data_IF_334386806395
#
_entry.id   IF_334386806395
#
_cell.length_a   1.000
_cell.length_b   1.000
_cell.length_c   1.000
_cell.angle_alpha   90.00
_cell.angle_beta   90.00
_cell.angle_gamma   90.00
#
_symmetry.space_group_name_H-M   'P 1'
#
loop_
_entity.id
_entity.type
_entity.pdbx_description
1 polymer ?
#
# COMPACT_ATOMS: atom_id res chain seq x y z
N UNK A 1 11.34 -15.48 34.62
CA UNK A 1 11.62 -14.98 33.39
C UNK A 1 11.27 -16.11 32.09
N UNK A 2 10.45 -15.53 31.31
CA UNK A 2 10.23 -16.04 29.98
C UNK A 2 11.38 -16.52 28.64
N UNK A 3 11.46 -17.52 28.48
CA UNK A 3 12.80 -17.65 27.48
C UNK A 3 12.38 -16.57 26.13
N UNK A 4 13.22 -16.09 26.11
CA UNK A 4 13.59 -15.09 24.60
C UNK A 4 13.68 -16.22 23.41
N UNK A 5 12.14 -16.39 23.23
CA UNK A 5 11.88 -17.02 21.49
C UNK A 5 12.97 -15.96 20.57
N UNK A 6 13.73 -16.51 19.76
CA UNK A 6 14.57 -15.61 18.89
C UNK A 6 14.01 -16.22 17.64
N UNK A 7 13.48 -14.66 17.52
CA UNK A 7 12.66 -14.24 15.77
C UNK A 7 13.66 -14.86 14.84
N UNK A 8 12.85 -16.08 14.37
CA UNK A 8 13.35 -16.26 12.99
C UNK A 8 13.37 -15.29 12.04
N UNK A 9 14.61 -14.71 11.87
CA UNK A 9 14.70 -13.48 11.00
C UNK A 9 14.03 -14.05 9.71
N UNK A 10 13.00 -13.07 8.74
CA UNK A 10 12.43 -13.10 7.75
C UNK A 10 13.40 -13.78 7.09
N UNK A 11 13.10 -14.64 6.08
CA UNK A 11 14.29 -15.46 4.58
C UNK A 11 14.65 -13.85 3.81
N UNK A 12 15.69 -14.12 3.31
CA UNK A 12 15.78 -13.02 2.44
C UNK A 12 15.04 -12.64 1.56
N UNK A 13 15.06 -11.42 0.77
CA UNK A 13 13.65 -10.91 0.61
C UNK A 13 13.26 -11.12 -1.28
N UNK A 14 14.82 -11.87 -1.55
CA UNK A 14 14.97 -12.47 -3.02
C UNK A 14 13.76 -13.91 -3.36
N UNK A 15 13.09 -14.51 -2.41
CA UNK A 15 12.16 -15.21 -2.46
C UNK A 15 10.94 -13.88 -2.45
N UNK A 16 10.76 -13.76 -3.59
CA UNK A 16 9.74 -12.62 -4.11
C UNK A 16 8.06 -13.61 -4.75
N UNK A 17 7.41 -13.32 -4.30
CA UNK A 17 5.96 -13.91 -4.93
C UNK A 17 5.67 -13.37 -6.05
N UNK A 18 5.38 -14.36 -7.62
CA UNK A 18 4.78 -13.55 -8.78
C UNK A 18 3.42 -14.79 -8.52
N UNK A 19 2.16 -14.12 -8.63
CA UNK A 19 1.00 -14.50 -8.45
C UNK A 19 0.71 -14.56 -10.24
N UNK A 20 0.35 -15.99 -10.33
CA UNK A 20 -0.20 -16.51 -11.67
C UNK A 20 -1.22 -15.39 -11.78
N UNK A 21 -2.34 -14.91 -11.31
CA UNK A 21 -3.48 -13.96 -11.11
C UNK A 21 -3.39 -12.58 -10.39
N UNK A 22 -4.09 -11.43 -10.73
CA UNK A 22 -4.10 -9.90 -9.45
C UNK A 22 -2.78 -8.94 -10.42
N UNK A 23 -2.50 -8.65 -9.18
CA UNK A 23 -1.47 -7.73 -10.01
C UNK A 23 0.06 -7.65 -8.89
N UNK A 24 0.69 -7.98 -10.11
CA UNK A 24 2.50 -8.23 -9.56
C UNK A 24 2.99 -7.14 -9.86
N UNK A 25 3.73 -6.66 -9.27
CA UNK A 25 5.17 -5.20 -9.41
C UNK A 25 5.64 -5.50 -11.05
N UNK A 26 6.06 -4.65 -11.23
CA UNK A 26 6.75 -4.71 -12.59
C UNK A 26 7.74 -5.34 -12.77
N UNK A 27 8.01 -6.44 -13.99
CA UNK A 27 9.19 -7.24 -14.16
C UNK A 27 10.63 -6.71 -13.69
N UNK A 28 10.80 -5.37 -13.91
CA UNK A 28 11.80 -4.81 -13.65
C UNK A 28 12.34 -4.89 -12.65
N UNK A 29 11.29 -4.32 -11.60
CA UNK A 29 11.71 -4.34 -9.82
C UNK A 29 11.35 -5.38 -9.50
N UNK A 30 10.60 -6.75 -10.20
CA UNK A 30 10.48 -8.55 -9.56
C UNK A 30 12.19 -8.63 -9.76
N UNK A 31 12.80 -8.35 -10.83
CA UNK A 31 14.24 -8.99 -10.91
C UNK A 31 15.18 -8.63 -10.17
N UNK A 32 14.99 -7.11 -9.35
CA UNK A 32 15.85 -6.75 -8.99
C UNK A 32 16.91 -7.68 -7.77
N UNK A 33 17.94 -7.19 -7.50
CA UNK A 33 18.55 -7.50 -5.87
C UNK A 33 18.21 -7.44 -4.83
N UNK A 34 18.63 -7.07 -3.74
CA UNK A 34 17.51 -6.72 -2.52
C UNK A 34 17.94 -4.82 -2.45
N UNK A 35 19.50 -4.85 -2.85
CA UNK A 35 19.85 -3.86 -2.43
C UNK A 35 19.40 -2.75 -3.89
N UNK A 36 19.75 -3.32 -4.47
CA UNK A 36 19.31 -2.64 -6.22
C UNK A 36 17.65 -2.47 -5.96
N UNK A 37 16.91 -3.01 -5.03
CA UNK A 37 15.36 -2.96 -4.98
C UNK A 37 15.33 -1.62 -4.18
N UNK A 38 15.73 -1.92 -2.76
CA UNK A 38 16.18 -0.68 -1.91
C UNK A 38 16.39 1.09 -2.45
N UNK A 39 17.80 0.76 -3.36
CA UNK A 39 18.01 1.98 -3.93
C UNK A 39 16.82 2.68 -5.04
N UNK A 40 16.21 1.39 -5.67
CA UNK A 40 14.84 1.81 -6.30
C UNK A 40 14.20 2.75 -5.60
N UNK A 41 13.97 2.07 -4.71
CA UNK A 41 12.60 2.51 -3.76
C UNK A 41 12.85 3.88 -3.35
N UNK A 42 14.37 3.73 -2.58
CA UNK A 42 15.11 5.50 -2.43
C UNK A 42 14.82 6.23 -3.26
N UNK A 43 15.18 5.66 -4.49
CA UNK A 43 15.01 6.84 -5.69
C UNK A 43 13.81 7.50 -6.20
N UNK A 44 12.64 6.32 -6.06
CA UNK A 44 11.32 6.87 -6.78
C UNK A 44 10.69 7.36 -5.39
N UNK A 45 10.75 7.33 -4.14
CA UNK A 45 10.34 7.75 -2.98
C UNK A 45 11.04 9.94 -2.98
N UNK A 46 12.44 9.77 -3.10
CA UNK A 46 13.09 11.16 -3.73
C UNK A 46 12.24 11.93 -4.75
N UNK A 47 12.29 11.32 -6.35
CA UNK A 47 11.68 11.53 -7.20
C UNK A 47 10.53 12.36 -7.00
N UNK A 48 9.50 11.74 -5.76
CA UNK A 48 8.29 12.03 -5.70
C UNK A 48 8.19 13.15 -4.81
N UNK A 49 8.85 13.03 -3.50
CA UNK A 49 8.68 14.10 -2.51
C UNK A 49 9.78 14.96 -2.43
N UNK A 50 10.95 14.60 -3.25
CA UNK A 50 11.85 15.69 -3.12
C UNK A 50 13.00 15.09 -1.20
N UNK A 51 12.49 14.42 -0.97
CA UNK A 51 12.61 13.75 0.49
C UNK A 51 13.20 12.97 0.83
N UNK A 52 13.87 12.58 1.47
CA UNK A 52 14.54 10.90 1.59
C UNK A 52 13.31 10.18 2.53
N UNK A 53 13.67 9.22 1.82
CA UNK A 53 12.77 7.90 2.47
C UNK A 53 13.12 7.51 3.83
N UNK A 54 12.46 7.31 5.10
CA UNK A 54 13.31 6.53 6.23
C UNK A 54 13.84 5.48 5.49
N UNK A 55 14.48 4.47 6.52
CA UNK A 55 15.11 3.17 6.07
C UNK A 55 13.75 2.37 6.84
N UNK A 56 13.17 2.55 7.43
CA UNK A 56 12.21 1.87 8.13
C UNK A 56 10.80 1.87 6.61
N UNK A 57 10.59 2.55 6.12
CA UNK A 57 9.54 2.81 4.90
C UNK A 57 9.62 2.17 3.87
N UNK A 58 11.73 2.48 3.35
CA UNK A 58 11.99 1.64 2.77
C UNK A 58 11.99 -0.10 3.04
N UNK A 59 12.42 -0.29 3.79
CA UNK A 59 12.11 -1.94 4.27
C UNK A 59 10.69 -2.34 3.84
N UNK A 60 9.96 -1.91 4.43
CA UNK A 60 8.53 -1.93 4.46
C UNK A 60 7.92 -1.99 2.95
N UNK A 61 8.50 -1.19 2.21
CA UNK A 61 8.03 -1.34 0.50
C UNK A 61 8.63 -2.53 0.03
N UNK A 62 9.78 -2.76 0.50
CA UNK A 62 10.56 -3.82 -0.29
C UNK A 62 10.13 -5.58 0.16
N UNK A 63 9.57 -5.12 1.41
CA UNK A 63 8.92 -6.41 2.00
C UNK A 63 7.52 -6.60 1.11
N UNK A 64 7.27 -5.47 1.18
CA UNK A 64 5.74 -5.40 0.51
C UNK A 64 5.42 -5.75 -1.08
N UNK A 65 6.70 -5.58 -1.75
CA UNK A 65 6.71 -5.88 -3.42
C UNK A 65 7.70 -7.30 -3.03
N UNK A 66 7.93 -7.78 -2.33
CA UNK A 66 7.97 -9.40 -2.11
C UNK A 66 7.44 -9.81 -2.06
N UNK A 67 6.02 -9.97 -1.85
CA UNK A 67 4.46 -10.31 -1.30
C UNK A 67 4.35 -10.79 -0.25
N UNK A 68 5.41 -9.91 0.75
CA UNK A 68 5.32 -10.46 2.28
C UNK A 68 4.25 -9.26 3.16
N UNK A 69 3.12 -9.52 3.93
CA UNK A 69 2.48 -9.10 5.11
C UNK A 69 3.71 -8.41 6.23
N UNK A 70 3.61 -7.41 6.30
CA UNK A 70 4.18 -6.91 6.65
C UNK A 70 3.46 -5.83 8.34
N UNK A 71 3.79 -5.93 9.49
CA UNK A 71 3.92 -4.93 10.49
C UNK A 71 4.65 -3.81 10.23
N UNK A 72 4.38 -2.99 10.68
CA UNK A 72 5.15 -1.34 11.20
C UNK A 72 4.69 -0.79 12.37
N UNK A 73 5.65 -0.78 13.38
CA UNK A 73 5.25 -0.41 14.72
C UNK A 73 6.53 1.18 14.11
N UNK A 74 5.18 1.90 14.50
CA UNK A 74 5.68 3.38 13.63
C UNK A 74 4.76 4.70 14.57
N UNK A 75 5.36 5.56 15.11
CA UNK A 75 4.66 6.66 16.11
C UNK A 75 4.12 7.68 14.95
N UNK A 76 3.57 8.52 15.38
CA UNK A 76 2.48 9.55 14.57
C UNK A 76 3.43 10.62 13.81
N UNK A 77 3.06 10.78 13.23
CA UNK A 77 4.15 11.86 12.78
C UNK A 77 5.19 10.99 11.77
N UNK A 78 5.52 9.73 11.97
CA UNK A 78 6.13 9.26 10.92
C UNK A 78 6.28 8.94 9.44
N UNK A 79 4.98 9.01 9.17
CA UNK A 79 4.62 9.18 7.45
C UNK A 79 4.38 7.67 6.74
N UNK A 80 3.20 6.80 7.63
CA UNK A 80 3.11 5.92 7.53
C UNK A 80 2.34 5.76 6.03
N UNK A 81 1.58 6.73 6.07
CA UNK A 81 0.49 6.82 4.50
C UNK A 81 1.50 6.80 3.25
N UNK A 82 3.15 7.58 3.47
CA UNK A 82 3.96 7.45 2.13
C UNK A 82 4.53 5.50 1.47
N UNK A 83 4.27 5.32 3.09
CA UNK A 83 5.11 3.36 2.66
C UNK A 83 3.80 3.10 1.25
N UNK A 84 2.48 2.83 1.82
CA UNK A 84 1.48 2.72 0.87
C UNK A 84 1.24 3.56 -0.71
N UNK A 85 2.07 4.39 -0.91
CA UNK A 85 2.28 5.20 -1.69
C UNK A 85 3.53 5.04 -2.78
N UNK A 86 4.78 4.69 -2.24
CA UNK A 86 5.64 4.47 -2.33
C UNK A 86 5.63 2.61 -2.96
N UNK A 87 4.85 2.44 -2.64
CA UNK A 87 4.33 0.68 -2.88
C UNK A 87 3.73 0.92 -4.03
N UNK A 88 2.89 1.50 -4.31
CA UNK A 88 1.61 2.19 -5.26
C UNK A 88 2.56 2.59 -6.68
N UNK A 89 3.36 3.10 -6.59
CA UNK A 89 4.63 3.70 -7.21
C UNK A 89 5.16 2.24 -8.11
N UNK A 90 5.27 1.59 -7.51
CA UNK A 90 5.88 0.06 -7.58
C UNK A 90 5.11 -1.00 -8.94
N UNK A 91 3.63 -0.41 -8.76
CA UNK A 91 2.75 -1.32 -9.31
C UNK A 91 2.39 -0.62 -10.77
N UNK A 92 2.23 -1.70 -11.49
CA UNK A 92 2.11 -1.73 -12.83
C UNK A 92 0.95 -0.65 -13.29
N UNK A 93 0.96 0.81 -13.74
CA UNK A 93 -0.27 1.75 -13.72
C UNK A 93 -1.33 1.03 -15.37
N UNK A 94 -1.05 0.19 -15.92
CA UNK A 94 -1.73 -0.59 -16.82
C UNK A 94 -2.82 -1.38 -16.20
N UNK A 95 -2.62 -1.95 -14.87
CA UNK A 95 -3.06 -2.73 -14.10
C UNK A 95 -4.63 -2.41 -13.60
N UNK A 96 -4.53 -0.73 -13.61
CA UNK A 96 -6.01 -0.20 -12.54
C UNK A 96 -5.32 -0.75 -11.29
N UNK A 97 -4.88 -0.61 -10.50
CA UNK A 97 -4.53 -1.50 -9.35
C UNK A 97 -4.98 -0.06 -8.33
N UNK A 98 -5.68 -0.94 -6.88
CA UNK A 98 -5.98 -0.58 -5.70
C UNK A 98 -5.30 -0.62 -4.77
N UNK A 99 -4.95 0.81 -3.71
CA UNK A 99 -4.73 0.34 -2.32
C UNK A 99 -6.20 0.71 -1.68
N UNK A 100 -6.41 -0.79 -1.41
CA UNK A 100 -7.73 -0.82 -0.18
C UNK A 100 -7.28 -0.63 0.87
N UNK A 101 -7.77 0.24 2.01
CA UNK A 101 -7.47 0.45 3.03
C UNK A 101 -8.75 0.16 3.88
N UNK A 102 -8.51 -0.27 5.34
CA UNK A 102 -9.38 -0.49 6.13
C UNK A 102 -9.10 0.69 7.02
N UNK A 103 -10.35 1.48 7.45
CA UNK A 103 -10.26 2.50 8.75
C UNK A 103 -10.96 2.34 9.24
N UNK A 104 -10.62 2.40 10.99
CA UNK A 104 -11.94 2.40 12.14
C UNK A 104 -12.75 3.18 12.05
N UNK A 105 -12.44 4.38 11.24
CA UNK A 105 -12.84 5.69 12.12
C UNK A 105 -13.24 6.45 10.47
N UNK A 106 -14.49 6.79 10.20
CA UNK A 106 -14.73 7.58 9.14
C UNK A 106 -13.98 9.24 9.15
N UNK A 107 -14.28 9.70 10.10
CA UNK A 107 -13.42 11.20 10.19
C UNK A 107 -11.98 11.16 9.97
N UNK A 108 -11.64 9.84 9.82
CA UNK A 108 -10.20 9.78 9.63
C UNK A 108 -9.79 9.53 7.66
N UNK A 109 -11.01 8.96 7.25
CA UNK A 109 -11.08 8.28 6.31
C UNK A 109 -10.75 9.59 5.09
N UNK A 110 -11.83 10.41 5.47
CA UNK A 110 -12.08 12.07 5.04
C UNK A 110 -10.41 12.96 4.30
N UNK A 111 -9.40 12.91 6.20
CA UNK A 111 -8.45 13.50 6.34
C UNK A 111 -8.05 12.82 5.06
N UNK A 112 -7.66 11.22 5.22
CA UNK A 112 -7.04 10.84 4.27
C UNK A 112 -6.97 10.74 2.51
N UNK A 113 -8.00 10.91 2.96
CA UNK A 113 -8.50 11.01 1.22
C UNK A 113 -8.32 12.61 0.84
N UNK A 114 -8.26 13.67 1.71
CA UNK A 114 -7.80 15.16 1.22
C UNK A 114 -6.74 15.06 1.05
N UNK A 115 -5.69 14.23 2.08
CA UNK A 115 -4.17 14.03 2.03
C UNK A 115 -3.33 13.16 0.63
N UNK A 116 -4.68 12.61 0.02
CA UNK A 116 -4.33 11.55 -1.34
C UNK A 116 -3.84 12.57 -2.16
N UNK A 117 -5.48 13.23 -2.34
CA UNK A 117 -5.45 14.02 -3.81
C UNK A 117 -4.61 14.85 -3.49
N UNK A 118 -3.67 15.86 -2.55
CA UNK A 118 -3.07 16.76 -2.29
C UNK A 118 -1.76 16.09 -2.45
N UNK A 119 -1.93 15.03 -2.73
CA UNK A 119 -0.08 13.81 -3.15
C UNK A 119 -0.32 13.42 -5.10
N UNK A 120 -1.53 14.26 -5.20
CA UNK A 120 -1.56 13.53 -6.46
C UNK A 120 -1.97 12.29 -6.91
N UNK A 121 -2.58 11.87 -6.11
CA UNK A 121 -3.41 9.98 -6.42
C UNK A 121 -4.89 10.25 -5.79
N UNK A 122 -5.85 9.63 -6.85
CA UNK A 122 -7.66 9.77 -6.76
C UNK A 122 -7.60 8.54 -5.50
N UNK A 123 -8.22 9.27 -4.64
CA UNK A 123 -9.07 8.91 -3.45
C UNK A 123 -10.91 9.15 -2.83
N UNK A 124 -10.88 7.83 -2.53
CA UNK A 124 -12.27 7.70 -2.46
C UNK A 124 -12.72 7.39 -0.51
N UNK A 125 -13.23 7.80 -0.07
CA UNK A 125 -13.93 7.50 1.31
C UNK A 125 -15.16 6.75 1.50
N UNK A 126 -15.51 5.44 1.60
CA UNK A 126 -16.68 4.53 1.46
C UNK A 126 -17.43 5.09 2.59
N UNK A 127 -18.55 5.17 2.68
CA UNK A 127 -19.49 4.94 3.59
C UNK A 127 -20.87 4.50 3.48
N UNK A 128 -21.49 3.71 4.16
CA UNK A 128 -23.19 3.49 4.03
C UNK A 128 -23.53 3.95 3.21
N UNK A 129 -23.32 5.85 2.57
CA UNK A 129 -24.49 6.26 1.81
C UNK A 129 -23.86 6.61 0.51
N UNK A 130 -22.21 6.61 0.00
CA UNK A 130 -22.38 6.61 -0.89
C UNK A 130 -21.94 4.88 -1.81
N UNK A 131 -21.69 4.02 -0.71
CA UNK A 131 -21.41 2.89 -1.09
C UNK A 131 -21.96 2.15 -1.98
N UNK A 132 -22.20 2.57 -3.76
CA UNK A 132 -23.53 1.72 -4.59
C UNK A 132 -22.45 1.06 -5.57
N UNK A 133 -23.79 0.59 -6.76
CA UNK A 133 -22.68 -0.05 -7.75
C UNK A 133 -21.58 0.69 -8.65
N UNK A 134 -22.47 1.73 -8.84
CA UNK A 134 -21.57 2.47 -9.53
C UNK A 134 -20.14 3.17 -9.12
N UNK A 135 -20.03 3.50 -7.73
CA UNK A 135 -19.15 3.57 -7.19
C UNK A 135 -18.60 2.23 -7.27
N UNK A 136 -18.66 0.83 -7.09
CA UNK A 136 -17.90 -0.31 -6.82
C UNK A 136 -17.48 -0.48 -8.37
N UNK A 137 -18.11 -0.32 -9.17
CA UNK A 137 -17.62 -0.49 -10.28
C UNK A 137 -16.33 0.10 -11.06
N UNK A 138 -16.70 2.09 -10.65
CA UNK A 138 -15.59 2.79 -10.83
C UNK A 138 -14.31 2.28 -9.98
N UNK A 139 -14.51 1.47 -9.12
CA UNK A 139 -13.26 0.59 -7.98
C UNK A 139 -12.53 -0.39 -8.91
N UNK A 140 -13.03 -1.34 -9.24
CA UNK A 140 -12.70 -2.36 -10.19
C UNK A 140 -12.36 -1.53 -11.24
N UNK A 141 -12.17 -0.75 -12.05
CA UNK A 141 -11.94 -0.04 -13.52
C UNK A 141 -10.69 0.67 -12.76
N UNK A 142 -10.32 0.69 -11.19
CA UNK A 142 -9.11 1.97 -10.54
C UNK A 142 -9.23 3.16 -11.15
N UNK A 143 -10.35 3.92 -11.21
CA UNK A 143 -10.71 5.15 -11.06
C UNK A 143 -10.40 5.71 -9.66
N UNK A 144 -10.22 5.38 -8.43
CA UNK A 144 -9.44 5.40 -7.33
C UNK A 144 -8.52 4.83 -6.90
N UNK A 145 -7.27 5.21 -6.82
CA UNK A 145 -6.30 4.51 -6.84
C UNK A 145 -6.42 4.16 -4.74
N UNK A 146 -6.71 5.00 -4.39
CA UNK A 146 -6.92 4.89 -2.83
C UNK A 146 -8.21 4.77 -2.60
N UNK A 147 -8.35 3.82 -1.73
CA UNK A 147 -9.79 3.44 -1.42
C UNK A 147 -10.10 3.04 0.31
N UNK A 148 -10.68 4.06 1.01
CA UNK A 148 -10.86 3.43 2.31
C UNK A 148 -12.30 3.48 2.32
N UNK A 149 -12.32 2.32 3.46
CA UNK A 149 -13.61 1.99 3.98
C UNK A 149 -13.33 1.68 5.31
N UNK A 150 -14.83 1.41 6.04
CA UNK A 150 -14.62 0.65 7.28
C UNK A 150 -14.79 -0.24 7.59
N UNK A 151 -14.31 -1.72 8.35
CA UNK A 151 -14.40 -3.26 8.60
C UNK A 151 -15.99 -3.22 8.09
N UNK A 152 -16.73 -2.84 8.24
CA UNK A 152 -18.46 -3.26 8.80
C UNK A 152 -18.98 -2.60 7.50
N UNK A 153 -18.33 -2.08 6.33
CA UNK A 153 -18.54 -1.52 5.14
C UNK A 153 -18.02 -3.47 4.06
N UNK A 154 -16.74 -3.13 4.75
CA UNK A 154 -16.08 -4.46 3.84
C UNK A 154 -17.20 -6.17 4.61
N UNK A 155 -17.12 -5.88 5.56
CA UNK A 155 -17.89 -7.30 6.14
C UNK A 155 -18.93 -7.67 5.19
N UNK A 156 -20.17 -6.58 5.26
CA UNK A 156 -21.41 -6.48 5.57
C UNK A 156 -22.03 -5.90 3.95
N UNK A 157 -21.07 -6.09 2.80
CA UNK A 157 -22.05 -5.04 1.57
C UNK A 157 -21.77 -6.58 0.34
N UNK A 158 -22.99 -6.89 -0.20
CA UNK A 158 -23.51 -7.59 -1.08
C UNK A 158 -23.16 -7.35 -2.65
N UNK A 159 -22.53 -5.93 -3.12
CA UNK A 159 -21.93 -6.03 -4.33
C UNK A 159 -20.46 -6.49 -4.60
N UNK A 160 -20.11 -7.05 -4.05
CA UNK A 160 -18.71 -8.12 -3.68
C UNK A 160 -18.52 -9.23 -3.20
#
# INVERSE_FOLDING_TARGET
MLPRVKSKQPGPISNRLWSATGVNVYKKVFEMSDENLKAHIAHVAYKKYGQLAKAQQIEAVANLVSGRNTFVLAGTGFGKSRIAEIYFSMLPMTRNSVILTLNPLDSLGDNQVFEKRAAGFSAINLNKLNFNKKVADDISKGVYQFVYLSPEIFLNNKLW
#
